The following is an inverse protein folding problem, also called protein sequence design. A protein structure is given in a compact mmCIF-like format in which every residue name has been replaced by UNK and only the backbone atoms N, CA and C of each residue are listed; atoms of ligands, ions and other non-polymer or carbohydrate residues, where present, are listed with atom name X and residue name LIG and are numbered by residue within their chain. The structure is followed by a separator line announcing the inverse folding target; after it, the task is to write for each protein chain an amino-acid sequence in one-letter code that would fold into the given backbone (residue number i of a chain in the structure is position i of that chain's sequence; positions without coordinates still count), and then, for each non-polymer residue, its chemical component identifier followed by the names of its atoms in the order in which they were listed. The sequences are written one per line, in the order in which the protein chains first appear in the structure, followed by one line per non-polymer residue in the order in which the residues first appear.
data_IF_671744530105
#
_entry.id   IF_671744530105
#
_cell.length_a   1.000
_cell.length_b   1.000
_cell.length_c   1.000
_cell.angle_alpha   90.00
_cell.angle_beta   90.00
_cell.angle_gamma   90.00
#
_symmetry.space_group_name_H-M   'P 1'
#
loop_
_entity.id
_entity.type
_entity.pdbx_description
1 polymer ?
#
# COMPACT_ATOMS: atom_id res chain seq x y z
N UNK A 1 -7.41 5.53 5.30
CA UNK A 1 -7.18 4.23 5.38
C UNK A 1 -7.50 3.08 5.47
N UNK A 2 -8.14 2.07 5.07
CA UNK A 2 -8.68 0.84 5.98
C UNK A 2 -7.98 -0.53 5.73
N UNK A 3 -7.91 -1.53 6.94
CA UNK A 3 -7.20 -2.83 5.95
C UNK A 3 -6.64 -3.06 7.41
N UNK A 4 -5.58 -4.36 7.24
CA UNK A 4 -4.87 -4.92 7.82
C UNK A 4 -3.47 -3.64 8.62
N UNK A 5 -3.67 -4.31 10.57
CA UNK A 5 -2.94 -3.43 11.17
C UNK A 5 -2.59 -4.47 11.97
N UNK A 6 -0.87 -3.97 12.06
CA UNK A 6 -0.21 -5.04 13.61
C UNK A 6 -0.60 -4.23 14.37
N UNK A 7 -0.85 -4.73 15.43
CA UNK A 7 -0.64 -4.18 17.23
C UNK A 7 0.15 -5.60 17.92
N UNK A 8 1.19 -5.22 18.45
CA UNK A 8 1.96 -5.51 19.56
C UNK A 8 2.44 -5.18 20.65
N UNK A 9 2.60 -5.66 22.15
CA UNK A 9 3.27 -4.85 23.02
C UNK A 9 4.74 -5.30 23.03
N UNK A 10 5.20 -6.62 22.33
CA UNK A 10 6.41 -7.20 22.30
C UNK A 10 7.17 -6.10 21.35
N UNK A 11 8.55 -5.17 22.06
CA UNK A 11 9.18 -4.04 21.78
C UNK A 11 10.29 -4.64 20.82
N UNK A 12 10.60 -5.74 21.10
CA UNK A 12 11.93 -6.63 19.78
C UNK A 12 10.85 -6.75 18.41
N UNK A 13 9.89 -7.15 18.29
CA UNK A 13 9.13 -7.57 17.14
C UNK A 13 8.78 -6.51 16.66
N UNK A 14 8.32 -5.07 17.53
CA UNK A 14 8.43 -3.93 16.86
C UNK A 14 9.67 -3.31 16.25
N UNK A 15 10.52 -3.71 17.04
CA UNK A 15 11.95 -3.14 16.11
C UNK A 15 12.24 -3.72 14.96
N UNK A 16 11.80 -5.43 14.75
CA UNK A 16 12.08 -5.90 13.71
C UNK A 16 11.27 -5.73 12.74
N UNK A 17 10.00 -5.29 13.03
CA UNK A 17 8.89 -4.97 11.55
C UNK A 17 9.25 -3.87 11.17
N UNK A 18 9.92 -2.63 11.82
CA UNK A 18 10.42 -1.23 11.60
C UNK A 18 12.11 -1.31 10.85
N UNK A 19 12.54 -2.56 11.14
CA UNK A 19 13.82 -2.13 10.93
C UNK A 19 14.17 -1.96 9.48
N UNK A 20 14.83 -1.15 9.13
CA UNK A 20 14.77 -1.00 7.62
C UNK A 20 15.66 -1.49 6.17
N UNK A 21 16.64 -2.69 7.01
CA UNK A 21 17.00 -3.73 6.44
C UNK A 21 16.14 -4.81 6.09
N UNK A 22 14.67 -4.93 6.72
CA UNK A 22 13.82 -5.83 6.49
C UNK A 22 12.48 -5.18 5.98
N UNK A 23 12.58 -4.68 4.28
CA UNK A 23 11.56 -4.24 3.96
C UNK A 23 10.60 -5.43 3.90
N UNK A 24 9.67 -4.90 4.50
CA UNK A 24 8.34 -5.64 4.54
C UNK A 24 7.33 -5.33 3.17
N UNK A 25 7.03 -5.81 2.37
CA UNK A 25 5.91 -5.74 1.47
C UNK A 25 4.91 -5.45 2.13
N UNK A 26 4.22 -4.40 1.39
CA UNK A 26 2.68 -3.87 1.26
C UNK A 26 1.74 -4.14 0.71
N UNK A 27 0.09 -4.73 0.78
CA UNK A 27 0.05 -5.04 -0.81
C UNK A 27 -1.47 -4.14 -0.56
N UNK A 28 -2.14 -3.03 -0.96
CA UNK A 28 -2.92 -2.49 -1.34
C UNK A 28 -3.50 -2.93 -2.52
N UNK A 29 -5.34 -3.20 -2.73
CA UNK A 29 -6.08 -2.00 -3.04
C UNK A 29 -6.70 -1.01 -3.28
N UNK A 30 -6.36 0.07 -3.75
CA UNK A 30 -6.94 1.13 -4.45
C UNK A 30 -7.35 1.63 -5.17
N UNK A 31 -8.71 2.32 -5.04
CA UNK A 31 -9.81 2.69 -6.26
C UNK A 31 -9.56 4.20 -5.75
N UNK A 32 -9.74 4.68 -7.52
CA UNK A 32 -9.68 5.91 -7.60
C UNK A 32 -11.22 6.78 -7.44
N UNK A 33 -11.04 8.21 -8.12
CA UNK A 33 -12.09 8.92 -8.73
C UNK A 33 -12.43 8.47 -10.06
N UNK A 34 -11.44 8.60 -10.86
CA UNK A 34 -11.56 8.05 -12.26
C UNK A 34 -10.46 6.90 -12.72
N UNK A 35 -10.94 6.50 -14.05
CA UNK A 35 -10.66 5.48 -14.63
C UNK A 35 -8.80 5.78 -14.82
N UNK A 36 -8.15 4.85 -14.30
CA UNK A 36 -6.36 5.05 -14.87
C UNK A 36 -6.07 5.07 -16.12
N UNK A 37 -5.49 5.64 -16.37
CA UNK A 37 -4.97 5.13 -17.91
C UNK A 37 -3.75 4.63 -17.99
N UNK A 38 -3.38 3.10 -19.11
CA UNK A 38 -2.55 2.47 -19.05
C UNK A 38 -1.14 2.75 -19.08
N UNK A 39 -1.27 3.92 -19.72
CA UNK A 39 0.37 4.85 -19.60
C UNK A 39 0.91 5.43 -18.55
N UNK A 40 0.04 5.78 -17.41
CA UNK A 40 0.07 6.19 -15.94
C UNK A 40 0.27 4.37 -15.09
N UNK A 41 -0.58 3.52 -15.08
CA UNK A 41 0.14 2.19 -14.71
C UNK A 41 1.91 1.73 -14.32
N UNK A 42 2.36 2.40 -15.81
CA UNK A 42 3.90 1.75 -16.11
C UNK A 42 4.89 3.32 -14.90
N UNK A 43 4.43 4.46 -14.87
CA UNK A 43 4.77 5.35 -13.79
C UNK A 43 5.02 4.85 -12.40
N UNK A 44 3.70 4.29 -12.08
CA UNK A 44 4.19 3.73 -10.61
C UNK A 44 5.20 2.73 -10.70
N UNK A 45 5.62 2.19 -11.67
CA UNK A 45 6.87 1.00 -11.34
C UNK A 45 8.18 1.61 -11.44
N UNK A 46 8.11 2.77 -12.66
CA UNK A 46 8.97 3.41 -12.96
C UNK A 46 9.58 4.68 -12.07
N UNK A 47 8.73 5.07 -11.59
CA UNK A 47 8.65 5.90 -10.15
C UNK A 47 8.43 7.26 -10.43
N UNK A 48 7.87 8.11 -10.01
CA UNK A 48 7.18 9.34 -9.93
C UNK A 48 7.49 10.72 -9.15
N UNK A 49 7.53 11.46 -9.93
CA UNK A 49 8.53 12.82 -8.80
C UNK A 49 7.56 13.68 -7.97
N UNK A 50 8.31 13.62 -6.97
CA UNK A 50 6.89 14.05 -6.24
C UNK A 50 7.57 15.19 -5.39
N UNK A 51 7.34 16.12 -4.55
CA UNK A 51 8.03 16.96 -3.44
C UNK A 51 8.74 15.91 -2.40
N UNK A 52 8.45 15.28 -2.02
CA UNK A 52 9.03 14.10 -1.31
C UNK A 52 10.68 13.51 -1.87
N UNK A 53 10.65 13.26 -2.79
CA UNK A 53 11.30 12.52 -4.03
C UNK A 53 10.73 11.80 -4.78
N UNK A 54 11.38 11.11 -5.26
CA UNK A 54 11.07 10.01 -6.32
C UNK A 54 10.43 8.57 -5.82
N UNK A 55 9.09 8.19 -5.48
CA UNK A 55 8.43 7.49 -5.41
C UNK A 55 8.33 6.33 -6.38
N UNK A 56 8.27 5.11 -6.00
CA UNK A 56 7.54 4.05 -6.71
C UNK A 56 6.84 3.02 -5.98
N UNK A 57 6.55 2.20 -7.01
CA UNK A 57 6.09 0.77 -6.43
C UNK A 57 6.81 -0.25 -7.08
N UNK A 58 6.75 -1.17 -5.97
CA UNK A 58 7.26 -2.46 -6.61
C UNK A 58 6.65 -3.42 -7.80
N UNK A 59 5.70 -3.74 -7.59
CA UNK A 59 4.36 -3.79 -8.65
C UNK A 59 3.08 -3.05 -8.64
N UNK A 60 2.24 -3.30 -9.65
CA UNK A 60 1.10 -2.64 -9.82
C UNK A 60 0.37 -3.57 -10.88
N UNK A 61 -1.09 -3.99 -10.93
CA UNK A 61 -2.03 -5.21 -11.48
C UNK A 61 -2.94 -4.28 -11.48
N UNK A 62 -3.68 -3.66 -12.65
CA UNK A 62 -5.28 -3.47 -12.93
C UNK A 62 -5.59 -4.48 -12.71
N UNK A 63 -6.76 -4.63 -11.45
CA UNK A 63 -7.71 -5.11 -11.63
C UNK A 63 -9.30 -4.41 -11.68
N UNK A 64 -9.86 -3.11 -12.47
CA UNK A 64 -10.72 -2.44 -13.30
C UNK A 64 -10.18 -1.49 -13.87
N UNK A 65 -11.73 -0.65 -14.52
CA UNK A 65 -10.54 0.98 -14.79
C UNK A 65 -10.70 1.64 -13.86
N UNK A 66 -11.23 1.55 -12.68
CA UNK A 66 -10.79 2.51 -11.26
C UNK A 66 -10.01 1.74 -9.95
N UNK A 67 -9.79 0.63 -10.12
CA UNK A 67 -8.89 -0.06 -9.23
C UNK A 67 -7.59 -1.20 -9.65
N UNK A 68 -6.89 -0.61 -8.76
CA UNK A 68 -5.66 -1.66 -8.95
C UNK A 68 -4.65 -2.53 -7.86
N UNK A 69 -4.50 -2.81 -7.98
CA UNK A 69 -3.49 -3.58 -6.91
C UNK A 69 -2.22 -2.80 -6.82
N UNK A 70 -1.70 -2.34 -5.90
CA UNK A 70 -0.07 -2.03 -5.49
C UNK A 70 1.00 -2.72 -4.58
N UNK A 71 1.77 -2.95 -4.70
CA UNK A 71 2.86 -4.11 -3.68
C UNK A 71 4.39 -2.70 -3.64
N UNK A 72 3.86 -1.71 -2.66
CA UNK A 72 5.46 -1.53 -2.07
C UNK A 72 6.02 -2.10 -0.75
N UNK A 73 7.68 -1.55 -1.24
CA UNK A 73 8.79 -2.38 -0.22
C UNK A 73 8.50 -1.40 0.79
N UNK A 74 8.91 -0.29 0.97
CA UNK A 74 8.44 0.77 2.18
C UNK A 74 6.94 1.20 2.50
N UNK A 75 6.67 1.54 3.11
CA UNK A 75 5.39 2.55 3.52
C UNK A 75 6.04 3.75 3.80
N UNK A 76 6.18 4.77 3.26
CA UNK A 76 6.66 6.07 3.17
C UNK A 76 5.00 6.83 3.91
N UNK A 77 4.83 7.67 5.19
CA UNK A 77 3.69 8.55 5.12
C UNK A 77 3.21 8.61 3.96
N UNK A 78 1.75 7.80 3.55
CA UNK A 78 0.76 8.55 2.88
C UNK A 78 0.93 8.48 1.38
N UNK A 79 2.28 7.42 1.12
CA UNK A 79 3.24 7.68 -0.29
C UNK A 79 2.12 7.05 -1.62
N UNK A 80 1.42 6.41 -1.12
CA UNK A 80 0.17 6.24 -2.20
C UNK A 80 -0.62 7.00 -2.61
N UNK A 81 -0.91 7.99 -1.76
CA UNK A 81 -1.82 9.06 -2.00
C UNK A 81 -1.14 10.33 -3.07
N UNK A 82 0.16 10.55 -2.31
CA UNK A 82 1.30 11.34 -2.45
C UNK A 82 1.28 10.81 -4.38
N UNK A 83 1.68 9.41 -4.73
CA UNK A 83 1.61 9.34 -5.83
C UNK A 83 0.41 9.50 -6.84
N UNK A 84 -0.66 9.35 -6.59
CA UNK A 84 -1.81 8.98 -7.05
C UNK A 84 -1.92 11.02 -7.44
N UNK A 85 -2.14 11.57 -6.42
CA UNK A 85 -2.62 13.18 -6.97
C UNK A 85 -1.28 13.67 -7.79
N UNK A 86 0.21 13.21 -7.68
CA UNK A 86 1.05 13.47 -8.26
C UNK A 86 0.67 13.16 -9.99
N UNK A 87 -0.18 12.10 -10.26
CA UNK A 87 -0.65 11.78 -11.70
C UNK A 87 -2.25 12.09 -12.27
N UNK A 88 -2.56 13.18 -10.97
CA UNK A 88 -4.42 13.52 -10.97
C UNK A 88 -5.18 12.40 -10.64
N UNK A 89 -4.76 11.68 -9.65
CA UNK A 89 -6.14 11.05 -9.23
C UNK A 89 -6.03 11.44 -7.72
N UNK A 90 -7.10 10.87 -7.26
CA UNK A 90 -7.89 10.75 -5.82
C UNK A 90 -8.11 9.87 -5.59
N UNK A 91 -7.78 9.55 -4.38
CA UNK A 91 -8.30 7.79 -3.72
C UNK A 91 -8.84 7.41 -3.10
N UNK A 92 -10.16 7.71 -3.65
CA UNK A 92 -11.42 7.18 -3.16
C UNK A 92 -11.97 5.85 -1.45
N UNK A 93 -10.91 4.73 -2.04
CA UNK A 93 -10.47 3.48 -1.40
C UNK A 93 -9.05 3.18 -0.90
N UNK A 94 -9.14 2.86 -0.20
CA UNK A 94 -7.48 2.34 0.01
C UNK A 94 -7.10 1.25 1.36
N UNK A 95 -7.47 0.04 1.19
CA UNK A 95 -7.44 -0.79 1.83
C UNK A 95 -5.91 -2.00 1.64
N UNK A 96 -5.58 -1.96 3.09
CA UNK A 96 -4.41 -2.78 2.92
C UNK A 96 -4.65 -4.36 3.61
N UNK A 97 -4.19 -5.15 2.36
CA UNK A 97 -4.53 -6.63 2.25
C UNK A 97 -3.44 -7.96 2.69
N UNK A 98 -2.35 -7.09 3.02
CA UNK A 98 -0.96 -7.69 2.93
C UNK A 98 0.13 -6.84 3.96
N UNK A 99 0.90 -7.55 5.02
CA UNK A 99 2.01 -6.79 5.29
C UNK A 99 3.18 -8.11 5.51
N UNK A 100 3.95 -8.28 4.99
CA UNK A 100 4.79 -9.94 4.56
C UNK A 100 4.45 -10.44 4.26
N UNK A 101 4.40 -11.45 5.37
CA UNK A 101 3.81 -12.61 4.97
C UNK A 101 2.04 -12.87 5.67
N UNK A 102 1.65 -11.59 6.56
CA UNK A 102 0.74 -11.69 6.81
C UNK A 102 -0.63 -11.42 6.00
N UNK A 103 -1.79 -12.04 6.27
CA UNK A 103 -2.89 -11.47 4.96
C UNK A 103 -4.37 -10.79 5.85
N UNK A 104 -5.13 -10.33 5.52
CA UNK A 104 -6.33 -9.30 5.99
C UNK A 104 -7.36 -10.83 5.76
N UNK A 105 -7.08 -11.61 5.05
CA UNK A 105 -8.09 -12.98 5.23
C UNK A 105 -9.54 -12.31 5.08
N UNK A 106 -10.56 -13.27 5.85
CA UNK A 106 -12.14 -12.85 6.38
C UNK A 106 -12.45 -11.97 7.33
N UNK A 107 -11.28 -11.29 7.67
CA UNK A 107 -11.50 -10.18 9.17
C UNK A 107 -12.48 -9.14 8.37
N UNK A 108 -13.89 -9.06 8.98
CA UNK A 108 -14.35 -7.85 9.12
C UNK A 108 -14.13 -6.78 9.60
N UNK A 109 -14.15 -5.58 8.92
CA UNK A 109 -13.63 -4.08 9.43
C UNK A 109 -13.66 -4.09 10.83
N UNK A 110 -13.34 -3.51 11.62
CA UNK A 110 -12.82 -3.72 13.05
C UNK A 110 -12.47 -5.05 13.88
N UNK A 111 -12.81 -6.29 13.25
CA UNK A 111 -12.44 -7.42 14.00
C UNK A 111 -10.98 -7.62 14.48
N UNK A 112 -10.20 -8.15 15.27
CA UNK A 112 -9.08 -8.45 15.40
C UNK A 112 -8.92 -10.13 15.95
N UNK A 113 -7.66 -10.56 15.34
CA UNK A 113 -6.91 -11.76 15.99
C UNK A 113 -5.94 -12.45 16.03
N UNK A 114 -6.17 -12.88 17.36
CA UNK A 114 -4.41 -13.38 17.67
C UNK A 114 -3.76 -14.27 16.79
N UNK A 115 -2.27 -13.23 16.11
CA UNK A 115 -1.28 -14.39 16.12
C UNK A 115 -0.67 -15.19 16.99
N UNK A 116 -0.75 -16.21 16.35
CA UNK A 116 0.07 -17.89 16.92
C UNK A 116 1.71 -17.83 16.60
#
# INVERSE_FOLDING_TARGET
SEGLLILTNDGDLTQQLMHPSKSMEKEYHVTSNQAFENAHLDQFLVGIYTPEGKLKAKSVERQSARRIKIILEHGAKRQIRVMFEALGYQVTKLLRVRIGSLWLGDLEPGDSQALN
#
